data_IF_679967680779
#
_entry.id   IF_679967680779
#
_cell.length_a   1.000
_cell.length_b   1.000
_cell.length_c   1.000
_cell.angle_alpha   90.00
_cell.angle_beta   90.00
_cell.angle_gamma   90.00
#
_symmetry.space_group_name_H-M   'P 1'
#
loop_
_entity.id
_entity.type
_entity.pdbx_description
1 polymer ?
#
# COMPACT_ATOMS: atom_id res chain seq x y z
N UNK A 1 -9.37 29.83 -48.63
CA UNK A 1 -10.84 29.13 -48.79
C UNK A 1 -10.16 27.61 -49.53
N UNK A 2 -9.92 26.61 -48.49
CA UNK A 2 -9.70 25.33 -48.68
C UNK A 2 -11.41 24.47 -48.03
N UNK A 3 -11.41 23.59 -48.74
CA UNK A 3 -12.84 22.84 -48.31
C UNK A 3 -12.06 21.75 -47.09
N UNK A 4 -12.81 21.37 -46.16
CA UNK A 4 -12.50 20.62 -44.99
C UNK A 4 -12.10 19.49 -45.52
N UNK A 5 -11.69 18.23 -45.11
CA UNK A 5 -11.06 17.33 -45.44
C UNK A 5 -12.31 16.35 -44.67
N UNK A 6 -13.06 15.10 -44.96
CA UNK A 6 -13.82 13.96 -43.98
C UNK A 6 -12.99 13.32 -43.67
N UNK A 7 -13.10 12.82 -42.07
CA UNK A 7 -12.35 12.29 -41.18
C UNK A 7 -12.70 10.20 -41.66
N UNK A 8 -12.57 9.78 -41.94
CA UNK A 8 -12.87 8.37 -42.22
C UNK A 8 -13.65 7.55 -41.03
N UNK A 9 -14.78 7.24 -40.91
CA UNK A 9 -14.99 6.42 -39.91
C UNK A 9 -14.63 5.19 -39.35
N UNK A 10 -14.94 4.48 -38.02
CA UNK A 10 -14.02 3.49 -37.43
C UNK A 10 -14.72 1.95 -38.28
N UNK A 11 -13.77 0.49 -38.65
CA UNK A 11 -14.55 -0.58 -39.25
C UNK A 11 -15.51 -1.35 -38.37
N UNK A 12 -16.49 -1.79 -38.90
CA UNK A 12 -17.99 -2.54 -38.59
C UNK A 12 -17.20 -3.82 -38.05
N UNK A 13 -17.27 -4.14 -36.63
CA UNK A 13 -16.92 -5.33 -36.08
C UNK A 13 -18.35 -6.42 -36.39
N UNK A 14 -17.41 -7.55 -37.13
CA UNK A 14 -18.04 -8.78 -37.66
C UNK A 14 -18.78 -9.63 -36.36
N UNK A 15 -19.63 -9.83 -37.06
CA UNK A 15 -20.35 -11.25 -35.67
C UNK A 15 -19.86 -12.44 -35.97
N UNK A 16 -18.74 -13.10 -34.84
CA UNK A 16 -18.97 -14.25 -35.13
C UNK A 16 -19.86 -15.34 -34.80
N UNK A 17 -20.06 -16.64 -35.60
CA UNK A 17 -21.28 -17.13 -35.78
C UNK A 17 -20.72 -18.54 -34.67
N UNK A 18 -21.72 -18.41 -33.52
CA UNK A 18 -21.63 -19.46 -32.33
C UNK A 18 -21.66 -20.93 -33.09
N UNK A 19 -20.25 -21.68 -32.66
CA UNK A 19 -20.06 -22.90 -32.82
C UNK A 19 -21.03 -23.63 -32.11
N UNK A 20 -21.47 -24.83 -32.61
CA UNK A 20 -22.19 -25.76 -31.97
C UNK A 20 -21.53 -27.05 -31.05
N UNK A 21 -22.21 -27.08 -29.80
CA UNK A 21 -21.93 -28.57 -28.76
C UNK A 21 -22.29 -29.58 -29.65
N UNK A 22 -21.19 -30.16 -29.86
CA UNK A 22 -21.35 -32.07 -29.81
C UNK A 22 -22.33 -32.31 -28.58
N UNK A 23 -22.99 -33.47 -28.88
CA UNK A 23 -23.78 -34.26 -28.17
C UNK A 23 -22.60 -35.67 -27.62
N UNK A 24 -22.92 -35.92 -26.68
CA UNK A 24 -22.05 -37.29 -26.12
C UNK A 24 -22.89 -38.40 -26.01
N UNK A 25 -22.51 -39.53 -26.67
CA UNK A 25 -23.65 -40.62 -27.20
C UNK A 25 -24.09 -41.43 -25.31
N UNK A 26 -25.27 -41.47 -25.10
CA UNK A 26 -26.05 -42.24 -24.22
C UNK A 26 -25.67 -43.68 -23.91
N UNK A 27 -24.76 -44.50 -23.26
CA UNK A 27 -24.99 -45.59 -22.77
C UNK A 27 -25.77 -46.26 -22.39
N UNK A 28 -25.82 -47.74 -22.53
CA UNK A 28 -27.34 -48.66 -22.19
C UNK A 28 -27.88 -48.80 -20.72
N UNK A 29 -28.65 -48.65 -19.93
CA UNK A 29 -29.42 -48.70 -18.94
C UNK A 29 -29.85 -50.65 -19.03
N UNK A 30 -28.62 -50.68 -17.90
CA UNK A 30 -28.66 -52.34 -17.50
C UNK A 30 -29.69 -52.33 -16.17
N UNK A 31 -30.89 -52.84 -15.68
CA UNK A 31 -31.53 -53.34 -14.66
C UNK A 31 -30.88 -54.10 -14.01
N UNK A 32 -30.90 -54.14 -12.78
CA UNK A 32 -30.73 -55.92 -12.27
C UNK A 32 -31.58 -55.27 -11.02
N UNK A 33 -32.74 -56.51 -11.18
CA UNK A 33 -33.54 -56.42 -9.84
C UNK A 33 -33.16 -57.22 -9.10
N UNK A 34 -33.74 -56.68 -7.58
CA UNK A 34 -33.29 -57.32 -6.39
C UNK A 34 -32.94 -58.86 -6.02
N UNK A 35 -32.09 -59.16 -5.22
CA UNK A 35 -31.98 -59.93 -4.15
C UNK A 35 -31.61 -59.54 -2.81
N UNK A 36 -32.96 -59.61 -1.93
CA UNK A 36 -32.81 -59.52 -0.11
C UNK A 36 -32.48 -60.78 0.07
N UNK A 37 -31.11 -60.61 0.91
CA UNK A 37 -31.07 -61.62 2.29
C UNK A 37 -30.29 -60.37 3.39
N UNK A 38 -30.93 -60.84 4.21
CA UNK A 38 -30.21 -60.44 5.71
C UNK A 38 -29.19 -61.40 6.26
N UNK A 39 -28.42 -60.35 7.00
CA UNK A 39 -27.06 -61.06 7.87
C UNK A 39 -26.14 -60.28 7.71
N UNK A 40 -25.37 -59.70 8.67
CA UNK A 40 -25.60 -60.07 10.36
C UNK A 40 -25.09 -59.14 11.16
N UNK A 41 -25.23 -58.25 11.94
CA UNK A 41 -24.67 -57.15 12.82
C UNK A 41 -22.65 -57.71 12.65
N UNK A 42 -22.28 -56.66 12.25
CA UNK A 42 -20.66 -56.24 13.47
C UNK A 42 -19.76 -55.60 12.54
N UNK A 43 -19.95 -54.39 12.02
CA UNK A 43 -18.89 -53.23 12.00
C UNK A 43 -19.64 -51.88 11.84
N UNK A 44 -20.36 -51.64 13.21
CA UNK A 44 -20.91 -50.20 13.86
C UNK A 44 -19.78 -49.66 15.18
N UNK A 45 -18.67 -50.25 14.96
CA UNK A 45 -17.59 -48.89 15.99
C UNK A 45 -16.49 -48.80 15.44
N UNK A 46 -16.33 -47.51 14.96
CA UNK A 46 -15.18 -46.80 14.40
C UNK A 46 -15.82 -45.18 13.74
N UNK A 47 -16.54 -44.79 14.95
CA UNK A 47 -17.64 -43.29 14.30
C UNK A 47 -17.68 -42.73 15.75
N UNK A 48 -16.75 -43.00 16.65
CA UNK A 48 -16.09 -42.49 18.21
C UNK A 48 -14.76 -42.41 18.43
N UNK A 49 -14.03 -41.04 17.89
CA UNK A 49 -13.18 -40.38 18.59
C UNK A 49 -12.40 -39.40 17.54
N UNK A 50 -12.41 -38.15 17.68
CA UNK A 50 -11.66 -36.83 17.33
C UNK A 50 -12.43 -35.61 16.48
N UNK A 51 -13.03 -35.09 17.57
CA UNK A 51 -13.33 -34.05 17.06
C UNK A 51 -11.54 -33.47 16.85
N UNK A 52 -10.87 -33.53 15.89
CA UNK A 52 -9.68 -33.30 15.65
C UNK A 52 -9.47 -31.21 15.42
N UNK A 53 -9.37 -30.99 17.21
CA UNK A 53 -9.21 -29.82 17.41
C UNK A 53 -7.61 -29.21 16.61
N UNK A 54 -7.97 -28.71 15.63
CA UNK A 54 -6.80 -28.32 14.80
C UNK A 54 -6.34 -27.02 15.61
N UNK A 55 -5.09 -27.22 15.85
CA UNK A 55 -4.80 -25.98 16.90
C UNK A 55 -4.84 -24.61 15.99
N UNK A 56 -5.32 -23.67 16.67
CA UNK A 56 -5.24 -22.96 16.14
C UNK A 56 -3.65 -22.09 15.38
N UNK A 57 -3.83 -21.62 14.25
CA UNK A 57 -2.18 -20.86 13.32
C UNK A 57 -1.81 -19.92 14.30
N UNK A 58 -0.47 -20.17 14.53
CA UNK A 58 0.42 -19.69 15.33
C UNK A 58 -0.35 -17.87 15.37
N UNK A 59 0.08 -17.23 16.07
CA UNK A 59 -0.35 -15.97 15.79
C UNK A 59 1.05 -15.53 15.05
N UNK A 60 0.64 -14.57 14.27
CA UNK A 60 1.37 -13.79 13.47
C UNK A 60 2.59 -13.00 13.94
N UNK A 61 3.76 -12.67 13.69
CA UNK A 61 4.90 -12.00 14.45
C UNK A 61 3.90 -10.59 14.09
N UNK A 62 3.82 -9.65 15.52
CA UNK A 62 3.99 -8.40 14.90
C UNK A 62 4.65 -7.61 14.17
N UNK A 63 3.78 -6.38 13.15
CA UNK A 63 4.20 -5.60 12.25
C UNK A 63 5.36 -4.50 13.21
N UNK A 64 6.64 -5.00 12.91
CA UNK A 64 8.27 -3.97 13.47
C UNK A 64 8.88 -3.75 12.39
N UNK A 65 9.25 -2.94 12.26
CA UNK A 65 10.76 -2.79 11.09
C UNK A 65 11.87 -3.14 11.99
N UNK A 66 12.15 -4.03 11.05
CA UNK A 66 13.58 -4.57 10.98
C UNK A 66 14.85 -4.04 9.80
N UNK A 67 16.06 -4.30 10.74
CA UNK A 67 17.31 -3.81 9.58
C UNK A 67 17.09 -2.35 9.01
N UNK A 68 16.56 -1.76 10.26
CA UNK A 68 16.51 0.04 9.57
C UNK A 68 17.94 0.96 9.43
N UNK A 69 17.65 1.06 7.71
CA UNK A 69 18.71 1.69 7.47
C UNK A 69 18.08 3.01 7.67
N UNK A 70 18.97 3.87 8.12
CA UNK A 70 18.56 5.87 8.02
C UNK A 70 20.07 6.51 7.50
N UNK A 71 20.22 7.41 7.04
CA UNK A 71 20.99 8.59 6.69
C UNK A 71 21.86 8.63 7.70
N UNK A 72 23.44 8.67 7.74
CA UNK A 72 23.85 8.95 8.59
C UNK A 72 23.91 10.68 9.10
N UNK A 73 23.75 10.38 10.42
CA UNK A 73 23.77 11.72 11.50
C UNK A 73 22.14 12.07 11.70
N UNK A 74 21.77 11.26 10.65
CA UNK A 74 19.48 11.48 11.58
C UNK A 74 19.11 10.40 12.45
N UNK A 75 18.53 11.12 13.55
CA UNK A 75 18.24 10.82 14.69
C UNK A 75 16.96 10.23 14.38
N UNK A 76 16.62 8.97 14.90
CA UNK A 76 15.27 8.07 14.56
C UNK A 76 14.67 8.48 15.88
N UNK A 77 13.49 9.39 15.87
CA UNK A 77 12.58 9.31 16.86
C UNK A 77 11.56 8.14 17.00
N UNK A 78 11.97 7.15 18.16
CA UNK A 78 10.29 5.82 18.05
C UNK A 78 9.58 6.41 19.60
N UNK A 79 10.14 7.27 20.17
CA UNK A 79 8.85 7.52 21.22
C UNK A 79 8.28 8.97 20.74
N UNK A 80 7.00 8.28 21.10
CA UNK A 80 6.45 9.54 21.22
C UNK A 80 6.01 10.69 22.19
N UNK A 81 5.79 11.61 22.49
CA UNK A 81 5.39 12.68 23.41
C UNK A 81 4.14 13.36 23.23
N UNK A 82 2.84 13.41 23.66
CA UNK A 82 1.87 14.25 23.16
C UNK A 82 2.07 15.80 23.54
N UNK A 83 2.11 16.15 22.39
CA UNK A 83 1.83 17.86 22.34
C UNK A 83 0.51 18.63 22.66
N UNK A 84 -0.14 17.69 21.99
CA UNK A 84 -1.50 18.24 22.00
C UNK A 84 -2.53 17.37 20.97
N UNK A 85 -3.64 18.27 20.80
CA UNK A 85 -4.42 17.66 19.41
C UNK A 85 -3.82 17.59 18.32
N UNK A 86 -3.68 16.55 17.12
CA UNK A 86 -3.27 16.44 15.72
C UNK A 86 -3.23 18.15 15.18
N UNK A 87 -2.01 18.31 14.85
CA UNK A 87 -1.55 19.66 13.82
C UNK A 87 -1.69 19.20 12.55
N UNK A 88 -2.62 19.35 11.77
CA UNK A 88 -2.59 19.14 10.40
C UNK A 88 -1.61 19.56 9.60
N UNK A 89 -0.74 18.64 8.75
CA UNK A 89 0.66 18.67 7.39
C UNK A 89 1.65 19.07 8.40
N UNK A 90 1.68 18.38 9.61
CA UNK A 90 3.27 18.90 10.07
C UNK A 90 4.01 17.52 10.72
N UNK A 91 2.84 16.09 9.77
CA UNK A 91 4.17 14.66 9.69
C UNK A 91 3.85 14.33 11.20
N UNK A 92 3.53 14.82 12.08
CA UNK A 92 3.38 13.96 13.24
C UNK A 92 2.31 13.50 14.06
N UNK A 93 1.87 12.76 15.09
CA UNK A 93 1.48 12.01 15.44
C UNK A 93 1.37 13.07 16.86
N UNK A 94 0.64 14.11 16.96
CA UNK A 94 0.60 15.35 18.00
C UNK A 94 0.11 14.69 19.09
N UNK A 95 -1.08 13.42 18.78
CA UNK A 95 -1.89 13.19 20.22
C UNK A 95 -0.92 11.12 20.72
N UNK A 96 0.13 11.12 20.05
CA UNK A 96 0.42 9.75 20.05
C UNK A 96 -0.52 8.27 20.00
N UNK A 97 -1.18 8.47 19.35
CA UNK A 97 -2.25 7.38 18.78
C UNK A 97 -1.82 6.29 18.12
N UNK A 98 -0.76 6.73 17.52
CA UNK A 98 0.12 6.38 16.18
C UNK A 98 -0.45 5.97 14.95
N UNK A 99 -1.37 7.00 14.72
CA UNK A 99 -2.01 7.80 13.71
C UNK A 99 -1.37 8.94 13.24
N UNK A 100 -1.28 9.54 11.96
CA UNK A 100 -0.16 10.80 11.52
C UNK A 100 -1.36 11.19 10.88
N UNK A 101 -1.11 12.70 11.38
CA UNK A 101 -2.28 13.77 10.89
C UNK A 101 -3.86 13.08 10.52
N UNK A 102 -4.25 12.15 11.45
CA UNK A 102 -5.79 11.83 11.28
C UNK A 102 -6.66 13.01 11.54
N UNK A 103 -7.71 13.36 10.41
CA UNK A 103 -8.74 13.85 10.62
C UNK A 103 -8.54 15.63 9.58
N UNK A 104 -6.96 15.49 8.94
CA UNK A 104 -6.35 16.23 7.88
C UNK A 104 -7.14 16.41 6.50
N UNK A 105 -7.87 15.41 6.52
CA UNK A 105 -8.11 15.09 5.33
C UNK A 105 -6.90 14.45 4.45
N UNK A 106 -5.84 13.76 5.36
CA UNK A 106 -5.16 12.63 4.70
C UNK A 106 -5.75 11.32 4.68
N UNK A 107 -5.16 10.72 4.24
CA UNK A 107 -5.27 8.69 3.82
C UNK A 107 -4.76 7.95 5.02
N UNK A 108 -5.09 7.10 5.56
CA UNK A 108 -4.48 6.35 6.72
C UNK A 108 -4.64 4.90 6.72
N UNK A 109 -3.46 4.25 6.85
CA UNK A 109 -3.64 2.80 6.64
C UNK A 109 -2.49 2.75 7.66
N UNK A 110 -2.78 0.87 8.50
CA UNK A 110 -1.28 0.70 9.18
C UNK A 110 -0.22 0.70 8.86
N UNK A 111 0.11 1.17 7.42
CA UNK A 111 1.57 1.20 7.00
C UNK A 111 1.28 2.50 6.52
N UNK A 112 1.64 3.79 6.99
CA UNK A 112 1.68 5.41 6.26
C UNK A 112 2.88 5.69 6.22
N UNK A 113 2.94 6.79 5.25
CA UNK A 113 4.37 7.20 5.60
C UNK A 113 4.04 8.58 5.29
N UNK A 114 4.52 10.03 5.94
CA UNK A 114 3.91 11.07 5.38
C UNK A 114 5.25 11.86 5.47
N UNK A 115 5.59 13.13 4.82
CA UNK A 115 6.43 13.79 4.83
C UNK A 115 5.67 15.54 4.94
N UNK A 116 6.18 16.33 5.54
CA UNK A 116 6.04 17.75 5.54
C UNK A 116 7.07 18.56 5.63
N UNK A 117 6.84 19.95 5.04
CA UNK A 117 8.54 20.82 5.19
C UNK A 117 8.01 22.11 4.92
N UNK A 118 8.50 23.07 5.99
CA UNK A 118 8.09 24.45 5.68
C UNK A 118 8.14 24.99 4.69
N UNK A 119 8.97 25.38 3.92
CA UNK A 119 9.68 25.88 2.59
C UNK A 119 8.86 25.98 1.67
N UNK A 120 7.45 26.87 1.22
CA UNK A 120 6.65 26.59 0.36
C UNK A 120 6.84 26.85 -0.43
N UNK A 121 8.08 27.26 -1.52
CA UNK A 121 8.56 27.29 -2.80
C UNK A 121 9.06 25.89 -3.33
N UNK A 122 9.54 25.20 -2.16
CA UNK A 122 10.20 23.74 -2.30
C UNK A 122 9.42 22.83 -3.23
N UNK A 123 10.20 21.93 -3.62
CA UNK A 123 9.27 20.97 -4.44
C UNK A 123 9.89 19.62 -3.80
N UNK A 124 9.25 18.91 -2.71
CA UNK A 124 9.83 17.61 -2.37
C UNK A 124 9.02 16.49 -2.25
N UNK A 125 9.32 15.71 -2.85
CA UNK A 125 8.90 14.39 -3.10
C UNK A 125 8.93 13.04 -1.82
N UNK A 126 7.96 12.29 -2.05
CA UNK A 126 8.04 11.04 -1.40
C UNK A 126 8.09 10.05 -2.32
N UNK A 127 8.72 9.27 -2.09
CA UNK A 127 8.76 7.87 -3.36
C UNK A 127 9.03 6.82 -2.42
N UNK A 128 7.70 5.94 -2.29
CA UNK A 128 7.73 4.62 -1.20
C UNK A 128 7.48 3.46 -2.48
N UNK A 129 8.46 2.70 -1.85
CA UNK A 129 8.75 1.10 -2.66
C UNK A 129 8.50 0.35 -2.21
N UNK A 130 7.56 -0.79 -2.39
CA UNK A 130 6.98 -2.09 -1.89
C UNK A 130 8.15 -2.94 -1.97
N UNK A 131 7.94 -4.32 -1.44
CA UNK A 131 8.73 -5.35 -1.71
C UNK A 131 8.81 -5.77 -2.92
N UNK A 132 8.04 -5.54 -3.65
CA UNK A 132 8.53 -6.34 -5.05
C UNK A 132 9.15 -5.06 -5.73
N UNK A 133 9.35 -4.11 -5.27
CA UNK A 133 10.14 -2.51 -5.91
C UNK A 133 9.40 -1.84 -6.50
N UNK A 134 7.86 -1.81 -6.20
CA UNK A 134 6.69 -1.03 -7.15
C UNK A 134 7.08 0.22 -6.45
N UNK A 135 6.58 1.72 -7.22
CA UNK A 135 6.91 2.49 -6.60
C UNK A 135 5.28 3.00 -6.49
N UNK A 136 4.84 3.64 -5.05
CA UNK A 136 3.72 3.82 -4.86
C UNK A 136 3.08 5.35 -5.62
N UNK A 137 1.99 5.38 -6.33
CA UNK A 137 1.65 7.05 -7.35
C UNK A 137 0.24 7.04 -6.44
N UNK A 138 -0.22 8.05 -7.76
CA UNK A 138 -1.34 8.81 -7.53
C UNK A 138 -2.67 8.18 -8.22
N UNK A 139 -3.46 7.56 -7.13
CA UNK A 139 -4.56 7.39 -8.73
C UNK A 139 -4.29 5.29 -8.78
N UNK A 140 -4.28 4.81 -8.30
CA UNK A 140 -3.43 2.86 -8.45
C UNK A 140 -2.81 2.49 -7.45
N UNK A 141 -3.06 1.83 -6.76
CA UNK A 141 -2.32 1.44 -5.71
C UNK A 141 -1.08 -0.32 -6.49
N UNK A 142 -0.39 -0.33 -5.62
CA UNK A 142 0.72 -1.36 -6.21
C UNK A 142 0.46 -2.41 -5.81
N UNK A 143 1.18 -3.61 -6.26
CA UNK A 143 0.13 -5.13 -6.24
C UNK A 143 0.75 -5.58 -4.77
N UNK A 144 1.26 -4.79 -3.74
CA UNK A 144 0.96 -4.82 -2.29
C UNK A 144 0.40 -3.83 -1.57
N UNK A 145 -0.62 -2.78 -1.95
CA UNK A 145 -2.10 -2.28 -1.51
C UNK A 145 -1.31 -1.07 -1.44
N UNK A 146 0.23 -0.06 -1.87
CA UNK A 146 1.02 1.12 -1.15
C UNK A 146 -0.06 1.72 -2.47
N UNK A 147 -0.63 3.04 -1.82
CA UNK A 147 -1.03 4.50 -2.76
C UNK A 147 -0.62 5.22 -2.17
N UNK A 148 -0.06 6.59 -2.91
CA UNK A 148 -0.03 7.69 -3.19
C UNK A 148 -1.26 8.49 -2.58
N UNK A 149 -1.19 9.32 -1.76
CA UNK A 149 -2.63 10.12 -1.52
C UNK A 149 -2.53 11.35 -2.62
N UNK A 150 -1.33 12.45 -2.76
CA UNK A 150 -1.29 13.17 -3.17
C UNK A 150 -0.11 13.37 -3.72
N UNK A 151 0.12 13.83 -4.57
CA UNK A 151 1.81 14.65 -5.49
C UNK A 151 1.85 16.21 -4.98
N UNK A 152 2.93 16.74 -4.23
CA UNK A 152 2.69 18.29 -4.16
C UNK A 152 4.04 18.71 -4.01
N UNK A 153 4.28 19.93 -5.28
CA UNK A 153 3.22 20.70 -4.95
C UNK A 153 2.53 20.33 -6.58
N UNK A 154 3.23 19.30 -7.57
CA UNK A 154 2.92 18.84 -8.77
C UNK A 154 1.24 18.83 -9.65
N UNK A 155 0.22 18.14 -8.66
CA UNK A 155 -0.79 18.25 -9.11
C UNK A 155 -1.73 19.18 -8.19
N UNK A 156 -2.13 20.53 -9.48
CA UNK A 156 -2.77 21.56 -8.91
C UNK A 156 -4.10 21.37 -8.24
N UNK A 157 -4.47 21.51 -6.68
CA UNK A 157 -5.71 22.10 -6.08
C UNK A 157 -5.85 20.57 -5.32
N UNK A 158 -4.82 19.04 -5.41
CA UNK A 158 -5.09 18.47 -4.40
C UNK A 158 -3.93 18.75 -3.03
N UNK A 159 -3.60 19.94 -3.02
CA UNK A 159 -2.52 20.06 -2.01
C UNK A 159 -2.93 21.04 -1.04
N UNK A 160 -4.13 22.34 -2.08
CA UNK A 160 -4.62 23.05 -0.39
C UNK A 160 -3.61 23.86 0.14
N UNK A 161 -2.57 24.11 -0.84
CA UNK A 161 -1.22 25.33 -0.36
C UNK A 161 -0.72 24.36 0.87
N UNK A 162 -0.55 23.35 1.04
CA UNK A 162 -0.08 22.56 2.05
C UNK A 162 1.30 21.28 1.25
N UNK A 163 2.09 21.41 2.15
CA UNK A 163 3.94 20.98 1.78
C UNK A 163 3.67 19.79 2.38
N UNK A 164 2.73 18.92 2.03
CA UNK A 164 2.84 17.35 2.56
C UNK A 164 2.42 16.42 1.50
N UNK A 165 3.47 15.23 1.66
CA UNK A 165 3.54 13.82 0.69
C UNK A 165 2.47 12.87 1.46
N UNK A 166 2.11 11.93 1.43
CA UNK A 166 1.42 11.15 2.37
C UNK A 166 1.05 9.74 0.77
N UNK A 167 1.82 8.50 1.79
CA UNK A 167 1.77 7.11 1.14
C UNK A 167 1.01 6.38 2.29
N UNK A 168 0.04 5.53 1.96
CA UNK A 168 -0.48 4.59 2.71
C UNK A 168 -0.84 3.10 1.97
N UNK A 169 -0.84 2.03 3.20
CA UNK A 169 -1.56 1.01 2.52
C UNK A 169 -3.09 0.72 2.93
N UNK A 170 -3.79 0.65 1.69
CA UNK A 170 -4.87 1.17 1.32
C UNK A 170 -5.86 0.34 1.81
N UNK A 171 -5.66 -1.04 1.74
CA UNK A 171 -6.63 -2.62 2.64
C UNK A 171 -5.30 -3.50 3.00
N UNK A 172 -5.63 -4.35 3.47
CA UNK A 172 -5.06 -5.35 3.77
C UNK A 172 -3.73 -5.53 4.73
N UNK A 173 -3.42 -6.74 4.46
CA UNK A 173 -1.75 -7.24 5.59
C UNK A 173 -0.50 -5.92 4.90
N UNK A 174 0.42 -5.81 5.55
CA UNK A 174 1.97 -4.89 4.19
C UNK A 174 2.56 -6.19 4.34
N UNK A 175 2.83 -6.24 3.13
CA UNK A 175 3.26 -7.40 2.19
C UNK A 175 4.97 -7.29 3.35
N UNK A 176 4.98 -8.63 3.43
CA UNK A 176 6.75 -8.92 4.15
C UNK A 176 7.85 -8.47 3.13
N UNK A 177 8.92 -8.11 3.24
CA UNK A 177 10.01 -8.03 2.89
C UNK A 177 10.48 -6.24 3.00
N UNK A 178 11.16 -6.14 2.22
CA UNK A 178 12.25 -4.71 2.11
C UNK A 178 11.31 -3.52 1.30
N UNK A 179 11.10 -2.75 2.32
CA UNK A 179 10.34 -1.27 1.98
C UNK A 179 11.82 -0.32 1.80
N UNK A 180 11.35 0.56 0.72
CA UNK A 180 12.61 1.77 0.64
C UNK A 180 11.64 3.14 0.11
N UNK A 181 11.77 4.00 1.58
CA UNK A 181 11.39 5.24 1.08
C UNK A 181 12.33 6.31 1.13
N UNK A 182 12.13 6.95 0.05
CA UNK A 182 13.23 8.19 -0.50
C UNK A 182 12.62 9.67 -0.60
N UNK A 183 13.05 10.05 0.32
CA UNK A 183 12.77 12.25 -0.01
C UNK A 183 13.50 12.77 -0.71
N UNK A 184 13.13 13.57 -1.69
CA UNK A 184 14.42 13.85 -2.62
C UNK A 184 13.41 15.29 -2.77
N UNK A 185 14.54 16.22 -2.76
CA UNK A 185 14.27 17.84 -3.12
C UNK A 185 14.11 17.60 -5.02
N UNK A 186 13.06 17.49 -5.47
CA UNK A 186 13.01 17.93 -7.10
C UNK A 186 13.29 19.18 -7.37
N UNK A 187 12.76 20.16 -6.90
CA UNK A 187 13.07 21.79 -7.11
C UNK A 187 13.46 22.67 -5.92
N UNK A 188 14.46 23.38 -5.44
CA UNK A 188 14.67 24.36 -4.70
C UNK A 188 13.53 25.71 -4.77
N UNK A 189 13.71 26.13 -6.00
CA UNK A 189 13.08 27.55 -6.80
C UNK A 189 13.30 28.63 -6.11
N UNK A 190 12.37 29.35 -5.35
CA UNK A 190 12.93 30.30 -4.71
C UNK A 190 13.23 30.41 -2.98
N UNK A 191 13.14 28.86 -2.52
CA UNK A 191 12.95 28.58 -1.34
C UNK A 191 15.08 28.24 -0.52
N UNK A 192 14.73 28.33 0.71
CA UNK A 192 16.15 28.54 1.27
C UNK A 192 16.26 26.87 1.44
N UNK A 193 18.04 26.78 1.17
CA UNK A 193 18.83 25.71 1.81
C UNK A 193 18.97 25.94 2.70
N UNK A 194 19.39 24.75 3.55
CA UNK A 194 18.89 23.60 3.19
C UNK A 194 17.40 23.69 3.93
N UNK A 195 16.36 22.72 3.01
CA UNK A 195 14.65 22.34 3.40
C UNK A 195 15.02 21.31 3.96
N UNK A 196 14.53 22.01 5.23
CA UNK A 196 14.02 20.67 6.06
C UNK A 196 12.94 19.89 6.36
N UNK A 197 12.78 18.65 6.07
CA UNK A 197 11.79 17.89 5.92
C UNK A 197 11.68 17.06 6.89
N UNK A 198 10.46 17.11 7.61
CA UNK A 198 9.54 15.87 8.90
C UNK A 198 9.85 14.72 8.23
N UNK A 199 9.94 13.32 8.01
CA UNK A 199 9.51 12.32 7.30
C UNK A 199 8.88 11.44 8.61
N UNK A 200 7.81 10.81 8.90
CA UNK A 200 7.70 9.87 9.62
C UNK A 200 6.39 8.71 9.36
N UNK A 201 6.60 7.61 9.92
CA UNK A 201 6.58 6.31 9.65
C UNK A 201 5.03 5.70 10.10
N UNK A 202 3.99 5.17 10.15
CA UNK A 202 3.22 4.43 10.57
C UNK A 202 3.28 2.79 10.19
N UNK A 203 3.84 2.19 11.62
CA UNK A 203 3.60 0.98 11.17
C UNK A 203 3.15 -0.11 12.54
N UNK A 204 1.79 -0.56 11.93
CA UNK A 204 1.03 -1.01 12.66
C UNK A 204 0.56 0.09 13.71
N UNK A 205 1.00 -0.10 14.90
CA UNK A 205 0.09 0.41 16.10
C UNK A 205 1.53 1.87 16.49
N UNK A 206 2.90 1.25 16.05
CA UNK A 206 3.81 2.17 16.34
C UNK A 206 4.33 3.60 15.14
N UNK A 207 4.20 4.82 15.75
CA UNK A 207 5.07 5.93 15.13
C UNK A 207 6.58 5.82 14.85
N UNK A 208 7.02 6.37 13.37
CA UNK A 208 8.27 6.87 13.82
C UNK A 208 8.52 8.00 13.00
N UNK A 209 9.50 8.35 14.00
CA UNK A 209 9.87 9.66 12.93
C UNK A 209 11.19 10.76 13.02
N UNK A 210 11.48 11.15 11.71
CA UNK A 210 12.66 11.63 11.96
C UNK A 210 12.64 12.98 10.79
N UNK A 211 13.38 13.79 10.97
CA UNK A 211 14.37 15.11 10.14
C UNK A 211 15.20 15.07 9.61
N UNK A 212 15.26 15.02 8.35
CA UNK A 212 16.02 15.20 7.15
C UNK A 212 15.97 16.59 6.37
N UNK A 213 17.39 17.04 6.00
CA UNK A 213 17.99 18.29 5.78
C UNK A 213 18.45 17.69 4.00
N UNK A 214 17.79 18.40 3.07
CA UNK A 214 18.06 18.40 1.39
C UNK A 214 18.59 19.47 1.21
N UNK A 215 19.52 20.04 0.20
CA UNK A 215 19.85 20.62 -0.53
C UNK A 215 20.30 20.13 -1.94
N UNK A 216 20.62 20.98 -2.98
CA UNK A 216 20.43 21.08 -4.26
C UNK A 216 21.96 20.50 -4.42
N UNK A 217 21.74 19.60 -4.24
CA UNK A 217 23.44 19.00 -4.84
C UNK A 217 23.22 17.53 -4.35
N UNK A 218 23.89 16.71 -5.84
CA UNK A 218 23.99 15.15 -5.80
C UNK A 218 23.80 14.97 -4.64
N UNK A 219 24.70 14.63 -3.62
CA UNK A 219 25.30 14.45 -2.44
C UNK A 219 23.95 14.43 -1.10
N UNK A 220 22.82 15.11 -1.32
CA UNK A 220 22.34 15.76 -0.61
C UNK A 220 20.87 16.38 -0.91
N UNK A 221 20.40 15.66 -2.25
CA UNK A 221 19.13 16.34 -2.64
C UNK A 221 18.37 15.02 -2.58
N UNK A 222 18.89 13.70 -2.17
CA UNK A 222 17.79 12.62 -1.73
C UNK A 222 18.56 11.78 -0.75
N UNK A 223 17.38 11.21 0.42
CA UNK A 223 17.44 10.57 1.72
C UNK A 223 17.01 9.34 1.50
N UNK A 224 17.47 8.35 1.91
CA UNK A 224 16.45 7.19 1.84
C UNK A 224 16.95 5.86 3.26
N UNK A 225 15.36 5.83 3.59
CA UNK A 225 15.68 4.81 4.73
C UNK A 225 14.81 3.62 3.92
N UNK A 226 15.33 2.30 4.81
CA UNK A 226 15.26 1.26 4.46
C UNK A 226 14.64 0.38 5.52
N UNK A 227 13.67 -0.28 5.60
CA UNK A 227 13.85 -1.30 6.60
C UNK A 227 12.88 -3.03 5.95
N UNK A 228 12.80 -3.76 7.00
CA UNK A 228 12.23 -4.79 6.54
C UNK A 228 10.59 -5.27 7.57
N UNK A 229 9.95 -5.73 7.17
CA UNK A 229 8.72 -5.64 8.03
C UNK A 229 8.65 -7.68 7.78
#
# INVERSE_FOLDING_TARGET
>A
MQPPMRTPGPPRRERRPRGAVPKAPRGPRARLAGVRWALGAALAALLLAGCIEVPPPPPKPPLEPKDLKVPEGVGLEMACTPTGVELCFDARDNNCNGVIDEGCGLHTGILQFTIAWEEAEADVDLNVYDPAGELARVGEPTASGLMKDRDCPRVSGECQEQNVENVFLTEGEPARGRYRVVVRLDKLNDATAPVRVRLSARVGQRSYSMALDLSPSPASEEKSVEFTL
#
